data_IF_487330415423
#
_entry.id   IF_487330415423
#
_cell.length_a   1.000
_cell.length_b   1.000
_cell.length_c   1.000
_cell.angle_alpha   90.00
_cell.angle_beta   90.00
_cell.angle_gamma   90.00
#
_symmetry.space_group_name_H-M   'P 1'
#
loop_
_entity.id
_entity.type
_entity.pdbx_description
1 polymer ?
#
# COMPACT_ATOMS: atom_id res chain seq x y z
N UNK A 1 -11.38 -0.41 7.42
CA UNK A 1 -10.37 -1.45 6.54
C UNK A 1 -9.50 -2.41 6.99
N UNK A 2 -9.46 -3.73 6.42
CA UNK A 2 -8.94 -4.63 6.98
C UNK A 2 -7.69 -3.85 7.02
N UNK A 3 -6.80 -4.75 8.12
CA UNK A 3 -5.32 -4.80 8.63
C UNK A 3 -4.49 -4.94 7.61
N UNK A 4 -3.66 -4.34 6.59
CA UNK A 4 -2.88 -4.93 6.04
C UNK A 4 -0.97 -4.60 6.18
N UNK A 5 -0.43 -4.95 5.91
CA UNK A 5 0.87 -5.62 6.22
C UNK A 5 1.76 -4.85 5.19
N UNK A 6 2.97 -4.28 5.27
CA UNK A 6 3.42 -3.29 4.59
C UNK A 6 5.31 -3.52 5.05
N UNK A 7 5.99 -3.25 3.99
CA UNK A 7 7.27 -3.54 4.32
C UNK A 7 7.75 -2.23 4.02
N UNK A 8 8.51 -1.39 4.76
CA UNK A 8 9.11 -0.70 4.49
C UNK A 8 10.77 -0.95 4.36
N UNK A 9 10.81 -0.61 3.12
CA UNK A 9 12.35 -0.53 2.33
C UNK A 9 13.82 -0.01 2.92
N UNK A 10 13.35 1.47 4.00
CA UNK A 10 14.17 1.77 4.24
C UNK A 10 14.66 1.44 5.70
N UNK A 11 13.58 1.39 6.26
CA UNK A 11 13.78 0.75 8.09
C UNK A 11 14.06 -0.84 7.54
N UNK A 12 13.77 -1.58 6.65
CA UNK A 12 14.07 -2.93 6.37
C UNK A 12 13.31 -4.00 7.14
N UNK A 13 11.82 -2.96 7.62
CA UNK A 13 11.53 -3.73 8.68
C UNK A 13 9.50 -3.81 7.93
N UNK A 14 8.93 -4.74 8.73
CA UNK A 14 7.61 -5.22 8.60
C UNK A 14 6.46 -4.58 9.49
N UNK A 15 5.38 -3.72 9.39
CA UNK A 15 4.52 -3.15 10.21
C UNK A 15 3.07 -3.17 9.54
N UNK A 16 2.43 -3.49 10.23
CA UNK A 16 0.93 -3.69 10.06
C UNK A 16 0.32 -1.89 10.51
N UNK A 17 -0.94 -1.82 9.51
CA UNK A 17 -1.99 -0.85 10.02
C UNK A 17 -3.23 -0.42 8.95
N UNK A 18 -3.68 -0.21 9.84
CA UNK A 18 -5.29 0.04 9.03
C UNK A 18 -5.51 1.55 8.25
N UNK A 19 -4.29 2.46 8.57
CA UNK A 19 -4.30 3.87 7.61
C UNK A 19 -3.38 3.61 6.54
N UNK A 20 -4.43 3.19 5.37
CA UNK A 20 -3.74 3.25 4.21
C UNK A 20 -4.55 3.77 3.01
N UNK A 21 -4.42 4.77 1.80
CA UNK A 21 -4.94 4.68 0.49
C UNK A 21 -4.76 3.60 -0.34
N UNK A 22 -5.54 3.42 -1.27
CA UNK A 22 -5.66 2.58 -2.35
C UNK A 22 -5.24 3.48 -3.56
N UNK A 23 -4.33 3.51 -4.41
CA UNK A 23 -4.66 4.44 -5.48
C UNK A 23 -3.99 3.36 -7.05
N UNK A 24 -4.64 3.78 -7.70
CA UNK A 24 -4.57 2.97 -9.07
C UNK A 24 -3.47 3.71 -10.10
N UNK A 25 -2.67 3.70 -10.57
CA UNK A 25 -1.76 4.05 -11.45
C UNK A 25 -1.78 3.00 -12.38
N UNK A 26 -1.16 3.57 -13.87
CA UNK A 26 -1.14 2.81 -15.30
C UNK A 26 -0.03 2.69 -15.17
N UNK A 27 0.67 0.96 -15.29
CA UNK A 27 2.01 0.71 -15.31
C UNK A 27 2.55 0.37 -16.33
N UNK A 28 3.18 0.19 -17.68
CA UNK A 28 3.74 -0.14 -18.40
C UNK A 28 2.17 -0.52 -19.32
N UNK A 29 0.94 0.22 -19.66
CA UNK A 29 -0.07 0.35 -20.51
C UNK A 29 -0.90 -0.82 -19.49
N UNK A 30 -0.79 -0.92 -18.20
CA UNK A 30 -1.68 -1.64 -17.84
C UNK A 30 -2.32 -0.96 -16.18
N UNK A 31 -3.67 -1.28 -15.69
CA UNK A 31 -3.80 -0.37 -14.68
C UNK A 31 -3.51 -1.47 -13.38
N UNK A 32 -2.66 -0.66 -12.25
CA UNK A 32 -2.09 -1.38 -11.50
C UNK A 32 -2.41 -0.46 -9.73
N UNK A 33 -3.06 -1.71 -8.91
CA UNK A 33 -3.58 -0.72 -7.70
C UNK A 33 -2.49 -1.09 -6.79
N UNK A 34 -2.44 0.12 -5.68
CA UNK A 34 -1.22 -0.02 -4.44
C UNK A 34 -2.04 0.55 -3.38
N UNK A 35 -1.44 0.21 -2.55
CA UNK A 35 -2.03 0.40 -0.90
C UNK A 35 -0.84 1.09 -0.96
N UNK A 36 -1.03 2.04 -0.44
CA UNK A 36 0.30 3.19 0.00
C UNK A 36 0.18 3.51 1.90
N UNK A 37 0.71 3.54 2.62
CA UNK A 37 0.76 3.92 3.98
C UNK A 37 1.73 4.92 4.63
N UNK A 38 1.73 5.42 5.04
CA UNK A 38 2.67 6.52 6.17
C UNK A 38 3.38 5.35 6.83
N UNK A 39 5.11 5.65 6.89
CA UNK A 39 5.97 4.71 7.70
C UNK A 39 6.02 4.50 8.96
N UNK A 40 5.55 4.07 9.71
CA UNK A 40 5.54 3.83 11.13
C UNK A 40 6.82 4.94 12.08
N UNK A 41 7.91 4.63 11.16
CA UNK A 41 9.09 5.62 12.22
C UNK A 41 9.30 6.79 11.50
N UNK A 42 10.00 7.77 12.53
CA UNK A 42 10.10 8.88 11.82
C UNK A 42 10.41 8.75 10.63
N UNK A 43 9.76 9.14 9.55
CA UNK A 43 10.04 8.88 7.79
C UNK A 43 9.42 9.18 7.18
N UNK A 44 9.51 10.38 6.87
CA UNK A 44 8.67 10.96 6.11
C UNK A 44 8.14 10.49 4.42
N UNK A 45 7.94 9.10 4.55
CA UNK A 45 7.87 8.62 3.06
C UNK A 45 6.93 7.68 3.25
N UNK A 46 6.15 7.32 2.34
CA UNK A 46 5.34 6.14 1.54
C UNK A 46 5.73 4.80 1.07
N UNK A 47 4.97 3.98 2.00
CA UNK A 47 4.99 2.48 1.90
C UNK A 47 4.20 2.25 0.67
N UNK A 48 4.52 1.51 -0.25
CA UNK A 48 3.92 1.25 -1.67
C UNK A 48 3.74 -0.54 -1.68
N UNK A 49 2.55 -1.21 -1.55
CA UNK A 49 2.58 -2.29 -1.68
C UNK A 49 1.28 -2.63 -3.19
N UNK A 50 2.15 -3.70 -3.98
CA UNK A 50 1.36 -3.74 -4.80
C UNK A 50 -0.29 -4.49 -4.35
N UNK A 51 -1.39 -3.93 -4.53
CA UNK A 51 -2.86 -5.06 -4.58
C UNK A 51 -3.23 -5.18 -5.72
N UNK A 52 -3.32 -6.47 -5.53
CA UNK A 52 -4.45 -7.02 -7.08
C UNK A 52 -5.69 -6.42 -7.05
N UNK A 53 -5.95 -6.66 -8.60
CA UNK A 53 -7.48 -5.71 -9.08
C UNK A 53 -8.73 -6.12 -8.03
N UNK A 54 -8.90 -7.74 -7.97
CA UNK A 54 -9.74 -8.00 -7.21
C UNK A 54 -9.65 -7.52 -5.88
N UNK A 55 -8.61 -7.74 -5.03
CA UNK A 55 -8.47 -7.22 -3.99
C UNK A 55 -8.87 -5.71 -3.60
N UNK A 56 -8.09 -5.36 -4.72
CA UNK A 56 -8.28 -3.68 -4.87
C UNK A 56 -9.99 -3.11 -4.56
N UNK A 57 -10.79 -3.97 -5.50
CA UNK A 57 -12.16 -3.71 -5.49
C UNK A 57 -12.97 -3.76 -4.37
N UNK A 58 -12.52 -4.90 -3.74
CA UNK A 58 -13.01 -5.24 -2.32
C UNK A 58 -12.21 -4.06 -1.42
N UNK A 59 -11.41 -3.30 -1.23
CA UNK A 59 -11.01 -2.64 -0.27
C UNK A 59 -11.20 -0.99 -0.73
N UNK A 60 -11.77 -0.93 -2.22
CA UNK A 60 -12.62 0.38 -2.46
C UNK A 60 -13.93 0.92 -2.63
N UNK A 61 -14.43 -0.76 -2.15
CA UNK A 61 -16.18 -0.53 -1.17
C UNK A 61 -16.37 -0.58 -0.08
#
# INVERSE_FOLDING_TARGET
MEEMEFYDVKSKAKFKTTEYEIRKKDVKGKPRFFAVAAAPKPGTHECWRVVGAEKAKELMK
#
